data_IF_235336454504
#
_entry.id   IF_235336454504
#
_cell.length_a   1.000
_cell.length_b   1.000
_cell.length_c   1.000
_cell.angle_alpha   90.00
_cell.angle_beta   90.00
_cell.angle_gamma   90.00
#
_symmetry.space_group_name_H-M   'P 1'
#
loop_
_entity.id
_entity.type
_entity.pdbx_description
1 polymer ?
#
# COMPACT_ATOMS: atom_id res chain seq x y z
N UNK A 1 -24.89 -13.80 -12.92
CA UNK A 1 -24.45 -14.75 -13.13
C UNK A 1 -25.28 -15.37 -11.37
N UNK A 2 -26.03 -16.49 -11.68
CA UNK A 2 -26.34 -17.56 -10.43
C UNK A 2 -25.72 -17.16 -9.19
N UNK A 3 -26.79 -17.34 -8.27
CA UNK A 3 -25.48 -16.70 -6.71
C UNK A 3 -26.55 -17.96 -5.75
N UNK A 4 -25.44 -18.60 -5.02
CA UNK A 4 -25.76 -19.36 -4.05
C UNK A 4 -25.59 -19.10 -2.82
N UNK A 5 -26.36 -19.63 -1.97
CA UNK A 5 -26.18 -19.25 -0.22
C UNK A 5 -27.62 -18.80 0.28
N UNK A 6 -27.49 -18.34 1.28
CA UNK A 6 -26.81 -18.34 2.22
C UNK A 6 -26.54 -19.45 3.01
N UNK A 7 -25.64 -20.42 3.00
CA UNK A 7 -25.03 -21.46 3.50
C UNK A 7 -23.85 -21.35 4.62
N UNK A 8 -23.79 -22.57 5.28
CA UNK A 8 -22.74 -22.71 6.10
C UNK A 8 -21.73 -23.51 5.30
N UNK A 9 -20.99 -22.80 4.83
CA UNK A 9 -19.66 -23.28 3.98
C UNK A 9 -18.79 -22.45 3.75
N UNK A 10 -17.67 -22.52 3.26
CA UNK A 10 -16.22 -21.78 2.87
C UNK A 10 -17.04 -20.68 2.35
N UNK A 11 -16.49 -19.27 2.86
CA UNK A 11 -16.78 -18.01 2.48
C UNK A 11 -16.08 -17.80 0.87
N UNK A 12 -17.07 -17.63 -0.34
CA UNK A 12 -17.00 -17.20 -1.44
C UNK A 12 -16.91 -16.14 -2.01
N UNK A 13 -16.01 -15.54 -2.33
CA UNK A 13 -15.90 -14.07 -2.94
C UNK A 13 -16.42 -13.74 -4.84
N UNK A 14 -16.72 -12.98 -5.15
CA UNK A 14 -16.68 -12.57 -6.47
C UNK A 14 -15.34 -11.48 -6.43
N UNK A 15 -14.37 -11.66 -7.84
CA UNK A 15 -13.72 -10.72 -8.09
C UNK A 15 -14.00 -9.98 -9.16
N UNK A 16 -14.05 -8.75 -9.28
CA UNK A 16 -14.12 -7.69 -9.82
C UNK A 16 -12.75 -7.31 -10.27
N UNK A 17 -12.20 -8.33 -11.42
CA UNK A 17 -10.79 -8.26 -11.92
C UNK A 17 -10.07 -7.18 -12.94
N UNK A 18 -9.51 -6.22 -12.85
CA UNK A 18 -9.34 -5.05 -13.50
C UNK A 18 -8.03 -5.42 -14.03
N UNK A 19 -7.38 -7.10 -14.23
CA UNK A 19 -5.89 -7.02 -14.85
C UNK A 19 -6.40 -7.59 -16.30
N UNK A 20 -5.80 -7.72 -17.05
CA UNK A 20 -5.72 -8.07 -18.61
C UNK A 20 -5.48 -9.98 -18.54
N UNK A 21 -6.15 -10.57 -18.25
CA UNK A 21 -6.67 -11.62 -18.13
C UNK A 21 -6.94 -12.35 -19.49
N UNK A 22 -6.01 -13.06 -20.22
CA UNK A 22 -5.95 -13.69 -21.48
C UNK A 22 -6.99 -14.60 -21.74
N UNK A 23 -8.25 -14.42 -22.61
CA UNK A 23 -9.87 -15.18 -22.29
C UNK A 23 -10.79 -14.72 -21.64
N UNK A 24 -10.53 -13.23 -20.96
CA UNK A 24 -12.01 -12.48 -20.36
C UNK A 24 -11.97 -11.36 -21.36
N UNK A 25 -13.49 -11.27 -21.96
CA UNK A 25 -13.66 -10.08 -22.63
C UNK A 25 -13.42 -8.89 -21.74
N UNK A 26 -12.84 -8.16 -22.85
CA UNK A 26 -12.48 -6.54 -22.31
C UNK A 26 -13.60 -5.90 -21.67
N UNK A 27 -14.88 -6.24 -21.83
CA UNK A 27 -16.30 -5.39 -21.53
C UNK A 27 -16.29 -6.09 -19.92
N UNK A 28 -15.44 -7.31 -19.27
CA UNK A 28 -15.96 -8.06 -17.92
C UNK A 28 -14.50 -7.36 -17.44
N UNK A 29 -13.31 -6.91 -18.04
CA UNK A 29 -11.97 -6.65 -17.18
C UNK A 29 -12.47 -5.19 -17.20
N UNK A 30 -12.02 -4.45 -15.84
CA UNK A 30 -12.39 -3.18 -15.24
C UNK A 30 -10.98 -2.54 -15.55
N UNK A 31 -10.87 -1.32 -15.10
CA UNK A 31 -9.31 -0.82 -15.32
C UNK A 31 -9.51 0.46 -13.46
N UNK A 32 -8.19 0.09 -13.12
CA UNK A 32 -8.27 1.13 -11.78
C UNK A 32 -8.84 2.92 -11.83
N UNK A 33 -9.72 2.80 -10.70
CA UNK A 33 -10.89 3.89 -11.32
C UNK A 33 -12.26 3.95 -12.07
N UNK A 34 -12.79 2.37 -12.30
CA UNK A 34 -13.80 2.28 -12.98
C UNK A 34 -14.77 1.89 -11.85
N UNK A 35 -15.94 2.45 -11.87
CA UNK A 35 -16.94 2.49 -11.09
C UNK A 35 -17.79 1.72 -11.55
N UNK A 36 -18.82 0.78 -10.36
CA UNK A 36 -19.70 -0.22 -10.73
C UNK A 36 -20.47 -0.15 -10.21
N UNK A 37 -22.24 -0.23 -10.43
CA UNK A 37 -23.11 -0.72 -9.89
C UNK A 37 -23.61 -2.22 -9.49
N UNK A 38 -23.35 -2.63 -8.53
CA UNK A 38 -23.46 -3.85 -8.24
C UNK A 38 -25.05 -4.34 -7.66
N UNK A 39 -25.64 -4.63 -8.42
CA UNK A 39 -27.18 -5.27 -7.98
C UNK A 39 -27.34 -6.60 -7.23
N UNK A 40 -27.76 -6.81 -6.11
CA UNK A 40 -28.33 -8.43 -5.76
C UNK A 40 -29.82 -8.19 -5.69
N UNK A 41 -30.02 -9.38 -6.72
CA UNK A 41 -31.42 -9.93 -6.55
C UNK A 41 -31.69 -10.67 -5.74
N UNK A 42 -32.73 -10.90 -4.96
CA UNK A 42 -33.26 -12.55 -3.94
C UNK A 42 -34.63 -12.65 -4.56
N UNK A 43 -35.44 -13.35 -5.37
CA UNK A 43 -36.42 -13.66 -5.91
C UNK A 43 -36.77 -15.18 -5.95
N UNK A 44 -37.10 -15.75 -6.47
CA UNK A 44 -37.17 -17.34 -6.54
C UNK A 44 -35.75 -17.67 -7.14
N UNK A 45 -35.28 -16.81 -7.90
CA UNK A 45 -33.50 -17.45 -8.63
C UNK A 45 -33.00 -15.80 -7.34
N UNK A 46 -31.82 -16.25 -6.95
CA UNK A 46 -30.28 -15.40 -6.66
C UNK A 46 -29.73 -15.06 -7.72
N UNK A 47 -29.84 -13.76 -7.96
CA UNK A 47 -28.52 -13.18 -9.09
C UNK A 47 -28.13 -11.95 -8.61
N UNK A 48 -26.74 -11.56 -9.26
CA UNK A 48 -25.77 -11.27 -8.86
C UNK A 48 -25.11 -10.38 -10.14
N UNK A 49 -25.77 -9.30 -10.44
CA UNK A 49 -25.26 -8.56 -11.83
C UNK A 49 -24.75 -7.30 -11.09
N UNK A 50 -23.66 -6.88 -12.44
CA UNK A 50 -22.91 -5.35 -11.78
C UNK A 50 -22.86 -5.08 -13.51
N UNK A 51 -22.82 -3.59 -13.29
CA UNK A 51 -22.64 -2.67 -14.33
C UNK A 51 -21.64 -0.96 -14.09
N UNK A 52 -20.52 -1.53 -15.27
CA UNK A 52 -20.11 -0.12 -15.15
C UNK A 52 -21.05 1.55 -15.42
N UNK A 53 -20.61 2.18 -14.63
CA UNK A 53 -21.10 3.40 -14.47
C UNK A 53 -20.29 4.53 -14.47
N UNK A 54 -19.03 4.24 -15.06
CA UNK A 54 -18.37 5.45 -14.84
C UNK A 54 -16.81 4.84 -14.42
N UNK A 55 -15.82 6.02 -15.18
CA UNK A 55 -14.40 6.04 -15.06
C UNK A 55 -13.90 6.85 -14.18
N UNK A 56 -13.14 7.18 -13.15
CA UNK A 56 -12.57 8.44 -12.17
C UNK A 56 -11.29 8.35 -11.80
N UNK A 57 -10.50 9.36 -11.98
CA UNK A 57 -9.19 9.28 -11.51
C UNK A 57 -9.19 8.57 -10.04
N UNK A 58 -8.22 7.35 -9.98
CA UNK A 58 -8.35 6.99 -8.48
C UNK A 58 -7.43 7.42 -7.15
N UNK A 59 -8.59 8.32 -6.32
CA UNK A 59 -8.27 9.25 -5.46
C UNK A 59 -7.37 7.76 -4.46
N UNK A 60 -6.23 7.69 -4.23
CA UNK A 60 -6.23 7.02 -2.75
C UNK A 60 -5.86 7.79 -1.41
N UNK A 61 -7.29 7.70 -0.78
CA UNK A 61 -7.54 8.66 -0.10
C UNK A 61 -6.75 8.59 1.75
N UNK A 62 -6.19 6.55 1.40
CA UNK A 62 -5.19 6.44 2.23
C UNK A 62 -4.41 7.30 3.27
N UNK A 63 -3.91 7.49 4.53
CA UNK A 63 -3.11 8.46 5.29
C UNK A 63 -1.95 7.05 5.65
N UNK A 64 -0.70 7.15 5.24
CA UNK A 64 0.21 6.47 5.93
C UNK A 64 1.50 6.89 6.51
N UNK A 65 1.71 5.98 7.28
CA UNK A 65 2.72 5.94 8.23
C UNK A 65 3.95 5.53 8.41
N UNK A 66 4.94 6.53 9.05
CA UNK A 66 6.16 5.44 9.51
C UNK A 66 6.23 5.24 10.98
N UNK A 67 6.80 3.66 11.00
CA UNK A 67 7.30 3.57 12.45
C UNK A 67 8.80 2.89 12.10
N UNK A 68 9.65 3.89 13.32
CA UNK A 68 11.13 3.45 13.35
C UNK A 68 11.52 3.36 14.55
N UNK A 69 12.84 2.62 14.08
CA UNK A 69 13.60 2.78 15.55
C UNK A 69 13.52 4.16 16.20
N UNK A 70 14.13 5.14 16.30
CA UNK A 70 13.98 6.55 16.17
C UNK A 70 12.59 7.44 16.68
N UNK A 71 12.19 6.46 16.85
CA UNK A 71 11.15 7.44 17.42
C UNK A 71 10.04 6.27 17.98
N UNK A 72 11.16 5.05 18.78
CA UNK A 72 10.22 4.16 19.68
C UNK A 72 9.34 3.11 18.77
N UNK A 73 9.32 3.15 17.46
CA UNK A 73 8.10 2.35 16.57
C UNK A 73 6.36 3.38 17.14
N UNK A 74 6.62 4.53 17.40
CA UNK A 74 5.60 4.88 17.30
C UNK A 74 5.28 5.13 16.20
N UNK A 75 3.66 5.36 15.58
CA UNK A 75 3.25 5.47 14.13
C UNK A 75 3.45 7.17 13.54
N UNK A 76 3.94 7.56 12.71
CA UNK A 76 3.90 9.17 12.48
C UNK A 76 3.43 9.57 10.93
N UNK A 77 1.89 10.37 11.23
CA UNK A 77 1.72 10.34 9.86
C UNK A 77 2.63 10.85 8.81
N UNK A 78 2.99 10.30 7.23
CA UNK A 78 3.93 11.24 6.39
C UNK A 78 3.39 12.23 5.94
N UNK A 79 4.14 13.30 5.50
CA UNK A 79 3.28 14.44 4.77
C UNK A 79 3.25 14.38 3.38
N UNK A 80 2.09 14.73 3.00
CA UNK A 80 1.60 14.75 1.84
C UNK A 80 2.03 15.93 0.88
N UNK A 81 2.46 15.22 -0.41
CA UNK A 81 3.43 15.88 -0.87
C UNK A 81 2.15 16.69 -2.07
N UNK A 82 3.04 17.72 -2.92
CA UNK A 82 1.83 18.42 -4.12
C UNK A 82 1.74 17.66 -5.34
N UNK A 83 2.44 16.44 -5.34
CA UNK A 83 2.62 15.29 -6.44
C UNK A 83 1.80 14.30 -5.70
N UNK A 84 0.89 14.05 -6.15
CA UNK A 84 -0.17 13.04 -6.10
C UNK A 84 0.13 11.53 -5.64
N UNK A 85 -0.28 11.09 -5.04
CA UNK A 85 0.00 9.74 -4.30
C UNK A 85 1.68 9.77 -3.73
N UNK A 86 2.42 10.83 -3.18
CA UNK A 86 3.88 10.73 -2.84
C UNK A 86 3.33 11.57 -1.48
N UNK A 87 3.89 10.81 -0.75
CA UNK A 87 4.38 11.05 0.98
C UNK A 87 5.73 11.33 1.55
N UNK A 88 6.08 12.37 2.20
CA UNK A 88 7.13 12.06 3.04
C UNK A 88 7.98 12.66 4.17
N UNK A 89 8.79 12.06 4.41
CA UNK A 89 9.32 12.14 6.02
C UNK A 89 10.79 12.78 6.25
N UNK A 90 11.20 13.46 6.83
CA UNK A 90 12.45 13.54 7.60
C UNK A 90 12.82 12.80 8.67
N UNK A 91 13.92 11.94 8.84
CA UNK A 91 14.36 11.21 9.56
C UNK A 91 15.68 11.49 9.55
N UNK A 92 16.06 11.52 11.47
CA UNK A 92 17.81 11.55 11.79
C UNK A 92 18.32 10.50 11.84
N UNK A 93 19.46 10.17 11.63
CA UNK A 93 20.11 8.76 12.09
C UNK A 93 20.55 8.79 13.50
N UNK A 94 19.97 8.12 14.42
CA UNK A 94 20.74 7.40 15.43
C UNK A 94 21.99 7.26 15.32
N UNK A 95 22.42 6.31 16.84
CA UNK A 95 23.73 5.63 17.03
C UNK A 95 23.09 3.93 16.52
N UNK A 96 22.53 3.45 16.43
CA UNK A 96 22.03 2.50 15.85
C UNK A 96 21.48 2.34 14.42
N UNK A 97 21.24 3.87 13.85
CA UNK A 97 21.03 3.39 12.18
C UNK A 97 19.38 4.05 12.29
N UNK A 98 18.40 3.69 11.09
CA UNK A 98 17.56 3.64 11.07
C UNK A 98 16.83 2.40 10.28
N UNK A 99 15.72 2.16 10.79
CA UNK A 99 14.98 0.82 10.83
C UNK A 99 13.92 0.82 10.90
N UNK A 100 12.96 0.68 9.87
CA UNK A 100 11.62 1.41 9.53
C UNK A 100 10.56 0.48 9.04
N UNK A 101 9.34 0.69 8.75
CA UNK A 101 8.45 -0.03 7.77
C UNK A 101 7.42 1.45 7.38
N UNK A 102 6.07 1.02 7.10
CA UNK A 102 5.30 1.59 6.71
C UNK A 102 4.03 1.14 7.16
N UNK A 103 2.98 1.97 7.12
CA UNK A 103 1.53 1.65 7.14
C UNK A 103 0.89 2.49 7.01
N UNK A 104 -0.73 1.73 6.19
CA UNK A 104 -1.72 2.87 5.93
C UNK A 104 -2.80 2.63 6.77
N UNK A 105 -2.84 3.73 6.98
CA UNK A 105 -4.16 4.62 7.85
C UNK A 105 -4.13 3.93 9.76
N UNK A 106 -2.91 3.75 9.93
CA UNK A 106 -1.92 3.10 11.22
C UNK A 106 -2.26 1.93 11.82
N UNK A 107 -2.75 0.95 10.85
CA UNK A 107 -3.39 -0.09 10.76
C UNK A 107 -2.01 -1.57 10.51
N UNK A 108 -1.78 -2.14 11.38
CA UNK A 108 -1.26 -3.55 11.39
C UNK A 108 -1.22 -4.61 10.61
N UNK A 109 -2.83 -4.38 9.48
CA UNK A 109 -2.84 -5.13 8.74
C UNK A 109 -2.66 -4.45 7.70
N UNK A 110 -2.21 -3.50 7.72
CA UNK A 110 -2.20 -2.60 6.32
C UNK A 110 -0.59 -2.07 6.13
N UNK A 111 0.23 -3.38 6.70
CA UNK A 111 1.85 -3.02 6.34
C UNK A 111 2.34 -2.82 5.01
N UNK A 112 3.32 -2.07 4.96
CA UNK A 112 4.17 -1.67 3.80
C UNK A 112 5.49 -1.92 3.80
N UNK A 113 6.24 -2.88 3.01
CA UNK A 113 7.67 -3.53 3.30
C UNK A 113 8.35 -3.73 1.96
N UNK A 114 9.44 -4.19 2.59
CA UNK A 114 10.47 -4.71 1.49
C UNK A 114 9.96 -5.75 0.79
N UNK A 115 10.87 -6.41 -0.81
CA UNK A 115 10.08 -7.40 -1.13
C UNK A 115 11.34 -8.19 -0.76
N UNK A 116 12.15 -9.02 0.56
CA UNK A 116 12.80 -9.48 0.75
C UNK A 116 12.41 -11.03 2.22
N UNK A 117 13.20 -11.39 2.10
CA UNK A 117 13.05 -12.90 3.37
C UNK A 117 12.84 -12.30 4.52
N UNK A 118 12.19 -12.85 5.13
CA UNK A 118 11.72 -13.04 6.82
C UNK A 118 12.49 -12.46 7.54
N UNK A 119 12.96 -11.63 8.60
CA UNK A 119 13.84 -11.19 9.32
C UNK A 119 15.27 -9.91 8.16
N UNK A 120 15.02 -10.09 6.84
CA UNK A 120 15.79 -9.48 6.48
C UNK A 120 15.46 -7.74 6.14
N UNK A 121 16.67 -6.95 5.84
CA UNK A 121 16.76 -5.66 5.81
C UNK A 121 16.53 -4.93 4.75
N UNK A 122 15.42 -4.39 3.45
CA UNK A 122 15.57 -4.07 2.29
C UNK A 122 16.36 -2.17 2.66
N UNK A 123 16.67 -2.24 1.09
CA UNK A 123 17.06 -1.07 0.82
C UNK A 123 16.43 -0.39 -0.64
N UNK A 124 17.09 1.34 -0.61
CA UNK A 124 16.58 2.01 -1.34
C UNK A 124 16.01 1.65 -2.82
N UNK A 125 14.52 1.69 -3.67
CA UNK A 125 14.56 1.16 -4.68
C UNK A 125 14.71 -0.62 -4.61
N UNK A 126 14.69 -1.46 -3.87
CA UNK A 126 13.72 -2.93 -3.70
C UNK A 126 12.06 -2.58 -3.84
N UNK A 127 11.73 -3.79 -4.77
CA UNK A 127 10.29 -3.70 -4.80
C UNK A 127 9.55 -3.61 -3.44
N UNK A 128 8.45 -2.92 -3.39
CA UNK A 128 7.67 -2.57 -2.35
C UNK A 128 6.44 -3.34 -2.36
N UNK A 129 6.22 -4.06 -1.29
CA UNK A 129 4.98 -4.75 -1.19
C UNK A 129 3.93 -4.26 0.18
N UNK A 130 2.68 -5.06 0.29
CA UNK A 130 1.74 -4.51 1.10
C UNK A 130 0.77 -4.15 0.04
N UNK A 131 -0.49 -3.34 0.63
CA UNK A 131 -1.19 -2.97 1.84
C UNK A 131 -1.76 -4.38 2.63
N UNK A 132 -0.81 -5.24 3.21
CA UNK A 132 -1.29 -6.27 3.73
C UNK A 132 -0.61 -6.83 5.26
N UNK A 133 -0.97 -8.16 5.72
CA UNK A 133 -0.56 -8.72 7.53
C UNK A 133 0.94 -9.16 7.08
N UNK A 134 1.43 -9.70 5.71
CA UNK A 134 2.20 -10.92 5.64
C UNK A 134 3.85 -9.95 6.11
N UNK A 135 4.11 -8.56 6.31
CA UNK A 135 5.33 -7.90 6.36
C UNK A 135 5.65 -8.00 7.72
N UNK A 136 5.36 -8.57 8.80
CA UNK A 136 5.93 -8.73 10.08
C UNK A 136 7.49 -9.33 9.69
N UNK A 137 8.38 -8.59 10.63
CA UNK A 137 9.33 -8.56 10.78
C UNK A 137 10.36 -7.91 9.67
N UNK A 138 9.57 -7.79 8.49
CA UNK A 138 10.29 -7.00 6.98
C UNK A 138 10.48 -5.56 7.16
N UNK A 139 11.95 -4.80 7.29
CA UNK A 139 11.83 -3.46 7.23
C UNK A 139 13.00 -3.17 6.86
N UNK A 140 13.03 -1.91 6.07
CA UNK A 140 14.18 -1.04 5.27
C UNK A 140 15.12 -0.81 6.36
N UNK A 141 16.21 -0.91 5.94
CA UNK A 141 17.69 0.29 7.21
C UNK A 141 18.30 1.42 6.11
N UNK A 142 18.52 2.14 6.80
CA UNK A 142 19.24 2.78 5.96
C UNK A 142 20.32 3.49 7.31
N UNK A 143 22.02 3.38 6.37
CA UNK A 143 23.17 3.25 7.01
C UNK A 143 23.42 4.45 6.60
N UNK A 144 24.54 5.16 7.94
CA UNK A 144 24.85 6.62 7.63
C UNK A 144 25.90 6.87 8.93
N UNK A 145 26.20 8.36 9.12
CA UNK A 145 26.93 8.55 10.26
C UNK A 145 25.44 9.16 11.02
N UNK A 146 25.67 9.24 12.44
CA UNK A 146 24.90 10.14 13.90
C UNK A 146 24.85 11.36 13.18
N UNK A 147 23.46 11.91 13.06
CA UNK A 147 23.16 13.28 12.46
C UNK A 147 22.68 13.33 11.12
N UNK A 148 22.89 12.93 10.16
CA UNK A 148 23.39 12.64 8.73
C UNK A 148 20.91 12.77 9.01
N UNK A 149 20.95 13.46 8.36
CA UNK A 149 19.31 13.59 7.81
C UNK A 149 18.65 12.98 6.59
N UNK A 150 18.01 12.40 6.26
CA UNK A 150 17.39 11.84 5.24
C UNK A 150 15.68 11.94 4.77
N UNK A 151 15.34 12.04 3.44
CA UNK A 151 14.17 12.49 3.24
C UNK A 151 13.92 10.90 3.01
N UNK A 152 13.14 10.46 3.71
CA UNK A 152 12.17 9.45 2.72
C UNK A 152 10.88 9.44 2.45
N UNK A 153 10.93 8.79 0.75
CA UNK A 153 9.76 9.29 0.10
C UNK A 153 8.83 8.37 -0.66
N UNK A 154 8.19 7.97 -0.21
CA UNK A 154 6.71 6.61 -0.45
C UNK A 154 5.83 7.36 -1.82
N UNK A 155 5.60 6.63 -2.80
CA UNK A 155 4.68 6.84 -4.15
C UNK A 155 4.32 5.48 -4.33
N UNK A 156 2.62 6.14 -4.18
CA UNK A 156 1.46 5.11 -4.94
C UNK A 156 0.91 5.78 -6.22
N UNK A 157 1.49 5.23 -7.28
CA UNK A 157 1.22 5.68 -8.19
C UNK A 157 -0.54 5.40 -8.31
N UNK A 158 -1.36 6.34 -8.45
CA UNK A 158 -2.98 5.87 -8.79
C UNK A 158 -3.28 5.42 -10.15
N UNK A 159 -2.00 5.12 -11.01
CA UNK A 159 -2.89 4.28 -12.37
C UNK A 159 -2.64 2.84 -12.11
N UNK A 160 -1.44 2.38 -11.18
CA UNK A 160 -1.89 0.78 -10.26
C UNK A 160 -1.33 1.06 -8.62
N UNK A 161 -2.84 0.45 -8.25
CA UNK A 161 -2.57 0.06 -6.45
C UNK A 161 -1.78 -0.92 -6.53
N UNK A 162 -0.87 -1.80 -7.56
CA UNK A 162 0.14 -2.34 -7.40
C UNK A 162 1.80 -1.46 -7.40
N UNK A 163 1.37 -0.52 -7.78
CA UNK A 163 2.72 0.60 -7.97
C UNK A 163 3.12 1.33 -6.87
N UNK A 164 3.76 0.90 -5.55
CA UNK A 164 4.52 1.16 -4.70
C UNK A 164 6.27 1.21 -4.90
N UNK A 165 6.35 2.79 -4.48
CA UNK A 165 7.96 2.84 -4.96
C UNK A 165 8.74 3.20 -3.50
N UNK A 166 9.55 2.87 -2.73
CA UNK A 166 9.87 4.02 -1.70
C UNK A 166 11.54 4.17 -2.02
N UNK A 167 11.83 5.10 -1.36
CA UNK A 167 13.46 5.75 -1.98
C UNK A 167 13.68 6.90 -0.91
N UNK A 168 14.64 7.42 -0.74
CA UNK A 168 15.48 8.24 0.00
C UNK A 168 16.68 8.87 -0.30
N UNK A 169 16.77 10.17 0.39
CA UNK A 169 17.85 10.89 0.10
C UNK A 169 18.59 11.61 1.00
N UNK A 170 19.49 11.59 0.79
CA UNK A 170 20.85 12.23 2.34
C UNK A 170 20.21 13.93 1.75
N UNK A 171 19.65 14.63 2.81
CA UNK A 171 19.63 16.19 2.91
C UNK A 171 20.64 16.92 3.63
N UNK A 172 21.00 16.70 5.00
CA UNK A 172 22.16 16.81 5.76
C UNK A 172 22.52 16.92 6.25
N UNK A 173 23.55 16.95 7.37
CA UNK A 173 24.25 16.32 8.63
C UNK A 173 23.82 17.45 9.44
N UNK A 174 22.89 17.11 10.54
CA UNK A 174 22.64 17.72 11.93
C UNK A 174 23.54 17.49 13.09
N UNK A 175 24.46 17.89 13.36
CA UNK A 175 24.86 17.43 14.88
C UNK A 175 24.29 17.64 15.48
N UNK A 176 24.59 16.38 16.27
CA UNK A 176 24.10 15.56 17.84
C UNK A 176 24.75 16.21 18.64
N UNK A 177 23.89 17.08 19.47
CA UNK A 177 24.56 17.83 20.69
C UNK A 177 24.62 16.86 21.22
#
# INVERSE_FOLDING_TARGET
>A
TPCVGPHKGPANTWLLDGRDVAGVPSELTGKPGDRYNITFSWTSVKALEWRKVGSGVLEDEGKYFISGSWMNWDYVEMARAETQGTYSMEAQIGPAGLIFYLLRNADQKQLIYPDVDDDEMGCSGDRVLGCDEYGLGKRWSITGTPGDVFRITFQRLPESLDSMRLDWVFVENRAVA
#
